data_IF_700099955587
#
_entry.id   IF_700099955587
#
_cell.length_a   1.000
_cell.length_b   1.000
_cell.length_c   1.000
_cell.angle_alpha   90.00
_cell.angle_beta   90.00
_cell.angle_gamma   90.00
#
_symmetry.space_group_name_H-M   'P 1'
#
loop_
_entity.id
_entity.type
_entity.pdbx_description
1 polymer ?
#
# COMPACT_ATOMS: atom_id res chain seq x y z
N UNK A 1 -24.36 9.04 5.07
CA UNK A 1 -25.27 8.84 4.37
C UNK A 1 -26.39 7.90 3.78
N UNK A 2 -27.40 6.93 4.62
CA UNK A 2 -27.94 5.76 4.27
C UNK A 2 -28.89 6.20 3.22
N UNK A 3 -28.23 5.72 2.31
CA UNK A 3 -28.98 5.64 0.73
C UNK A 3 -30.80 5.96 0.82
N UNK A 4 -31.35 5.25 1.42
CA UNK A 4 -32.81 4.89 1.85
C UNK A 4 -33.45 5.24 3.10
N UNK A 5 -32.55 5.33 4.35
CA UNK A 5 -32.73 5.23 5.80
C UNK A 5 -33.70 4.16 6.17
N UNK A 6 -34.62 4.72 7.05
CA UNK A 6 -35.54 3.75 8.14
C UNK A 6 -36.14 3.37 6.80
N UNK A 7 -36.83 1.73 6.58
CA UNK A 7 -37.81 0.61 5.82
C UNK A 7 -39.19 0.97 6.99
N UNK A 8 -40.10 1.19 6.57
CA UNK A 8 -41.22 1.16 7.12
C UNK A 8 -41.93 -0.25 7.00
N UNK A 9 -41.85 -0.48 5.73
CA UNK A 9 -42.61 -1.72 5.75
C UNK A 9 -41.87 -2.75 4.54
N UNK A 10 -41.71 -3.80 4.34
CA UNK A 10 -40.92 -4.52 3.04
C UNK A 10 -41.75 -6.02 2.95
N UNK A 11 -41.85 -6.50 1.74
CA UNK A 11 -42.58 -7.57 1.14
C UNK A 11 -41.53 -8.27 0.08
N UNK A 12 -41.21 -9.82 0.21
CA UNK A 12 -40.90 -10.61 -0.74
C UNK A 12 -42.06 -9.93 -2.30
N UNK A 13 -41.34 -10.35 -3.35
CA UNK A 13 -41.81 -9.82 -4.77
C UNK A 13 -40.76 -10.55 -5.97
N UNK A 14 -42.03 -11.50 -6.31
CA UNK A 14 -41.76 -12.43 -7.46
C UNK A 14 -42.53 -11.93 -8.71
N UNK A 15 -42.16 -11.48 -9.85
CA UNK A 15 -42.51 -10.99 -10.92
C UNK A 15 -41.05 -10.85 -12.49
N UNK A 16 -41.86 -11.14 -13.52
CA UNK A 16 -41.20 -11.26 -14.70
C UNK A 16 -40.10 -10.19 -14.71
N UNK A 17 -40.35 -9.13 -14.12
CA UNK A 17 -39.13 -7.80 -14.40
C UNK A 17 -38.79 -7.78 -13.17
N UNK A 18 -38.83 -8.87 -12.09
CA UNK A 18 -38.28 -8.46 -10.85
C UNK A 18 -38.22 -10.02 -10.24
N UNK A 19 -37.11 -11.30 -10.67
CA UNK A 19 -37.38 -12.41 -10.36
C UNK A 19 -36.46 -12.68 -9.43
N UNK A 20 -37.18 -13.53 -8.43
CA UNK A 20 -36.46 -13.52 -6.70
C UNK A 20 -36.24 -11.90 -5.83
N UNK A 21 -37.21 -10.53 -6.52
CA UNK A 21 -36.84 -9.91 -5.61
C UNK A 21 -37.82 -9.90 -4.46
N UNK A 22 -37.77 -8.20 -3.90
CA UNK A 22 -38.81 -7.84 -2.98
C UNK A 22 -39.24 -6.08 -3.05
N UNK A 23 -39.93 -5.77 -2.46
CA UNK A 23 -39.97 -4.55 -2.26
C UNK A 23 -40.35 -3.85 -1.15
N UNK A 24 -40.31 -2.49 -0.84
CA UNK A 24 -40.57 -1.77 0.58
C UNK A 24 -40.72 -0.66 0.42
N UNK A 25 -41.13 0.63 1.38
CA UNK A 25 -41.85 1.51 1.77
C UNK A 25 -40.21 2.08 2.31
N UNK A 26 -39.83 3.44 1.90
CA UNK A 26 -38.85 4.12 2.51
C UNK A 26 -39.93 5.08 3.52
N UNK A 27 -39.17 6.00 4.47
CA UNK A 27 -40.06 6.98 5.42
C UNK A 27 -40.05 8.36 4.44
N UNK A 28 -40.58 8.49 3.17
CA UNK A 28 -40.47 9.02 2.24
C UNK A 28 -41.85 8.73 1.51
N UNK A 29 -41.97 7.49 1.82
CA UNK A 29 -43.32 6.85 0.81
C UNK A 29 -43.07 6.97 -0.48
N UNK A 30 -41.87 6.31 -0.92
CA UNK A 30 -41.28 5.92 -1.96
C UNK A 30 -41.49 4.14 -1.64
N UNK A 31 -42.40 3.76 -2.83
CA UNK A 31 -42.34 2.29 -3.05
C UNK A 31 -40.94 1.88 -3.96
N UNK A 32 -40.13 1.27 -3.46
CA UNK A 32 -38.71 0.76 -4.46
C UNK A 32 -39.14 -1.07 -4.53
N UNK A 33 -39.06 -1.16 -6.11
CA UNK A 33 -38.63 -2.70 -6.33
C UNK A 33 -37.16 -2.64 -6.45
N UNK A 34 -36.60 -4.39 -5.80
CA UNK A 34 -35.53 -4.16 -5.76
C UNK A 34 -35.01 -5.60 -5.88
N UNK A 35 -34.29 -5.78 -6.01
CA UNK A 35 -33.36 -7.60 -6.36
C UNK A 35 -32.00 -7.28 -5.58
N UNK A 36 -31.55 -8.22 -5.10
CA UNK A 36 -30.25 -8.08 -4.39
C UNK A 36 -28.98 -8.41 -5.25
N UNK A 37 -28.60 -8.03 -5.67
CA UNK A 37 -27.20 -8.02 -6.17
C UNK A 37 -26.75 -9.31 -6.35
N UNK A 38 -26.59 -10.04 -7.26
CA UNK A 38 -26.25 -11.32 -7.91
C UNK A 38 -24.87 -11.76 -7.72
N UNK A 39 -23.79 -10.49 -7.62
CA UNK A 39 -22.45 -11.54 -7.63
C UNK A 39 -21.96 -11.14 -5.78
N UNK A 40 -22.81 -11.20 -5.04
CA UNK A 40 -22.27 -11.33 -3.29
C UNK A 40 -22.67 -12.81 -3.07
N UNK A 41 -22.12 -13.07 -2.09
CA UNK A 41 -22.43 -14.18 -1.41
C UNK A 41 -22.52 -13.38 -0.13
N UNK A 42 -24.13 -13.95 0.40
CA UNK A 42 -24.98 -13.32 1.38
C UNK A 42 -24.63 -14.56 2.87
N UNK A 43 -24.19 -15.88 2.41
CA UNK A 43 -23.70 -16.67 3.62
C UNK A 43 -22.86 -16.70 4.15
N UNK A 44 -22.26 -15.07 4.80
CA UNK A 44 -21.20 -15.21 5.30
C UNK A 44 -21.30 -13.72 6.07
N UNK A 45 -20.53 -13.63 7.28
CA UNK A 45 -20.50 -12.42 8.18
C UNK A 45 -21.25 -11.48 7.82
N UNK A 46 -20.22 -10.77 6.39
CA UNK A 46 -20.64 -9.94 5.83
C UNK A 46 -20.82 -10.52 4.35
N UNK A 47 -21.24 -9.62 3.37
CA UNK A 47 -21.76 -9.78 2.34
C UNK A 47 -20.48 -9.87 1.25
N UNK A 48 -20.33 -10.72 0.95
CA UNK A 48 -18.75 -10.64 -0.03
C UNK A 48 -18.57 -11.48 -1.15
N UNK A 49 -17.75 -10.89 -2.08
CA UNK A 49 -17.34 -11.74 -3.38
C UNK A 49 -15.93 -12.19 -3.72
N UNK A 50 -15.66 -13.45 -3.67
CA UNK A 50 -14.72 -14.09 -3.70
C UNK A 50 -13.86 -14.04 -5.17
N UNK A 51 -12.63 -13.34 -5.65
CA UNK A 51 -12.06 -13.07 -6.88
C UNK A 51 -10.73 -14.13 -6.84
N UNK A 52 -10.96 -15.52 -7.29
CA UNK A 52 -9.54 -16.16 -7.44
C UNK A 52 -8.61 -15.55 -8.51
N UNK A 53 -7.66 -15.10 -7.79
CA UNK A 53 -5.90 -14.82 -8.81
C UNK A 53 -5.79 -15.88 -8.97
N UNK A 54 -5.75 -17.13 -8.23
CA UNK A 54 -4.40 -18.41 -8.45
C UNK A 54 -2.98 -17.65 -8.65
N UNK A 55 -3.02 -17.04 -7.83
CA UNK A 55 -1.38 -16.54 -7.17
C UNK A 55 -1.56 -15.70 -5.57
N UNK A 56 -0.32 -15.30 -5.60
CA UNK A 56 -0.40 -14.46 -4.14
C UNK A 56 -0.58 -13.35 -4.47
N UNK A 57 -1.94 -12.80 -3.75
CA UNK A 57 -1.84 -11.00 -3.40
C UNK A 57 -1.16 -10.54 -1.98
N UNK A 58 -0.31 -9.98 -2.59
CA UNK A 58 0.11 -9.13 -1.11
C UNK A 58 0.20 -7.44 -0.98
N UNK A 59 -0.27 -7.30 -2.37
CA UNK A 59 -1.08 -5.41 -1.89
C UNK A 59 -1.96 -5.19 -2.97
N UNK A 60 -2.88 -3.95 -1.96
CA UNK A 60 -4.11 -4.02 -3.30
C UNK A 60 -4.05 -2.36 -2.46
N UNK A 61 -4.08 -1.49 -4.14
CA UNK A 61 -4.36 -0.25 -3.52
C UNK A 61 -5.48 0.53 -4.39
N UNK A 62 -6.42 1.14 -3.97
CA UNK A 62 -7.93 2.00 -4.56
C UNK A 62 -7.18 3.20 -5.34
N UNK A 63 -7.02 3.54 -6.46
CA UNK A 63 -7.04 4.50 -7.29
C UNK A 63 -8.02 5.66 -7.80
N UNK A 64 -8.13 6.62 -6.95
CA UNK A 64 -9.72 7.41 -6.63
C UNK A 64 -10.23 8.06 -8.06
N UNK A 65 -9.29 8.60 -9.10
CA UNK A 65 -9.27 9.09 -9.98
C UNK A 65 -10.32 8.12 -10.89
N UNK A 66 -9.29 7.18 -11.35
CA UNK A 66 -9.62 6.56 -12.12
C UNK A 66 -10.71 4.94 -12.01
N UNK A 67 -10.92 5.33 -10.40
CA UNK A 67 -12.16 3.97 -9.93
C UNK A 67 -11.51 2.63 -10.18
N UNK A 68 -10.23 2.61 -10.01
CA UNK A 68 -9.69 1.30 -10.46
C UNK A 68 -8.77 0.43 -9.10
N UNK A 69 -8.11 -0.85 -9.02
CA UNK A 69 -7.88 -1.40 -7.85
C UNK A 69 -5.76 -1.79 -8.47
N UNK A 70 -4.60 -1.01 -8.19
CA UNK A 70 -3.56 -2.19 -8.86
C UNK A 70 -3.83 -2.78 -7.65
N UNK A 71 -3.66 -4.30 -8.18
CA UNK A 71 -2.97 -5.40 -7.13
C UNK A 71 -1.56 -6.10 -7.50
N UNK A 72 -0.51 -5.78 -6.58
CA UNK A 72 1.03 -6.66 -6.75
C UNK A 72 0.47 -7.96 -6.30
N UNK A 73 0.87 -9.16 -7.69
CA UNK A 73 0.64 -10.54 -7.28
C UNK A 73 2.03 -11.09 -6.93
N UNK A 74 2.32 -12.15 -7.16
CA UNK A 74 3.57 -13.50 -7.18
C UNK A 74 3.10 -14.41 -7.43
N UNK A 75 4.01 -14.73 -8.35
CA UNK A 75 4.08 -16.62 -8.77
C UNK A 75 4.83 -17.17 -8.66
N UNK A 76 5.37 -18.32 -7.59
CA UNK A 76 6.12 -19.22 -7.70
C UNK A 76 6.21 -19.79 -8.36
N UNK A 77 8.03 -20.01 -8.89
CA UNK A 77 8.49 -20.69 -10.03
C UNK A 77 9.79 -21.65 -9.69
N UNK A 78 10.19 -22.27 -10.25
CA UNK A 78 11.60 -23.01 -9.91
C UNK A 78 12.65 -22.49 -10.00
N UNK A 79 13.77 -21.74 -9.31
CA UNK A 79 14.59 -21.04 -8.72
C UNK A 79 15.80 -22.20 -9.41
N UNK A 80 16.05 -21.54 -10.65
CA UNK A 80 17.31 -22.52 -11.53
C UNK A 80 18.52 -21.87 -11.28
N UNK A 81 19.01 -20.15 -11.07
CA UNK A 81 19.78 -19.79 -10.84
C UNK A 81 20.59 -19.29 -9.64
N UNK A 82 21.33 -19.26 -9.25
CA UNK A 82 22.56 -18.50 -7.96
C UNK A 82 23.03 -17.53 -8.39
N UNK A 83 22.70 -16.60 -8.07
CA UNK A 83 23.59 -14.60 -7.70
C UNK A 83 25.01 -15.31 -6.94
N UNK A 84 26.11 -14.93 -7.77
CA UNK A 84 27.21 -14.90 -6.95
C UNK A 84 28.23 -13.55 -7.26
N UNK A 85 28.46 -12.65 -5.95
CA UNK A 85 29.64 -11.84 -6.59
C UNK A 85 31.37 -12.34 -6.53
N UNK A 86 31.72 -12.31 -7.63
CA UNK A 86 33.27 -12.50 -7.88
C UNK A 86 33.95 -11.25 -8.69
N UNK A 87 34.30 -10.73 -6.96
CA UNK A 87 34.76 -9.13 -6.96
C UNK A 87 33.88 -8.16 -7.65
N UNK A 88 34.17 -7.47 -8.52
CA UNK A 88 32.98 -6.36 -9.11
C UNK A 88 31.99 -6.54 -9.50
N UNK A 89 32.11 -8.05 -10.30
CA UNK A 89 30.75 -8.66 -11.37
C UNK A 89 29.34 -9.30 -10.57
N UNK A 90 28.61 -9.60 -11.05
CA UNK A 90 27.49 -10.21 -10.70
C UNK A 90 27.63 -11.29 -11.70
N UNK A 91 27.36 -12.68 -11.28
CA UNK A 91 27.56 -13.62 -11.95
C UNK A 91 26.42 -14.89 -11.70
N UNK A 92 26.00 -15.89 -11.99
CA UNK A 92 24.83 -16.57 -11.97
C UNK A 92 25.32 -17.73 -12.31
N UNK A 93 25.44 -18.68 -10.96
CA UNK A 93 25.59 -19.82 -11.24
C UNK A 93 24.27 -20.62 -11.74
N UNK A 94 23.98 -21.69 -12.61
CA UNK A 94 22.77 -22.38 -12.95
C UNK A 94 23.13 -23.61 -11.93
N UNK A 95 21.82 -23.94 -11.32
CA UNK A 95 22.07 -25.07 -10.55
C UNK A 95 21.69 -26.65 -11.44
N UNK A 96 22.92 -26.80 -11.25
CA UNK A 96 22.81 -28.45 -11.87
C UNK A 96 22.84 -29.43 -11.09
N UNK A 97 21.97 -30.12 -11.38
CA UNK A 97 21.36 -31.33 -9.78
C UNK A 97 20.88 -32.44 -11.07
N UNK A 98 20.51 -33.65 -9.99
CA UNK A 98 19.89 -34.76 -10.38
C UNK A 98 17.84 -34.51 -10.95
N UNK A 99 17.35 -35.42 -11.81
CA UNK A 99 15.85 -34.74 -12.07
C UNK A 99 14.34 -35.19 -10.71
N UNK A 100 15.70 -35.64 -9.73
CA UNK A 100 14.87 -35.85 -7.76
C UNK A 100 15.18 -34.94 -7.20
N UNK A 101 15.85 -33.42 -7.89
CA UNK A 101 16.36 -32.78 -7.00
C UNK A 101 15.15 -32.12 -7.14
N UNK A 102 14.55 -31.29 -5.86
CA UNK A 102 13.10 -29.99 -5.82
C UNK A 102 14.11 -29.02 -5.68
N UNK A 103 13.76 -28.23 -6.80
CA UNK A 103 14.25 -26.84 -6.78
C UNK A 103 13.51 -25.83 -5.88
N UNK A 104 14.48 -24.99 -4.94
CA UNK A 104 13.51 -24.03 -4.59
C UNK A 104 12.63 -23.14 -5.00
N UNK A 105 11.84 -22.47 -4.29
CA UNK A 105 10.82 -21.45 -5.08
C UNK A 105 11.15 -20.12 -4.96
N UNK A 106 11.44 -19.51 -6.24
CA UNK A 106 11.47 -17.90 -6.55
C UNK A 106 10.02 -17.43 -6.70
N UNK A 107 10.01 -16.52 -6.21
CA UNK A 107 8.55 -15.76 -6.43
C UNK A 107 8.83 -14.39 -7.68
N UNK A 108 8.18 -14.33 -8.42
CA UNK A 108 7.74 -13.28 -9.69
C UNK A 108 6.71 -12.64 -9.18
N UNK A 109 7.29 -11.24 -9.45
CA UNK A 109 6.08 -10.15 -9.10
C UNK A 109 5.32 -9.53 -10.59
N UNK A 110 4.36 -9.11 -10.30
CA UNK A 110 3.74 -8.43 -11.22
C UNK A 110 2.51 -7.39 -10.50
N UNK A 111 2.23 -6.35 -10.99
CA UNK A 111 1.30 -5.69 -11.17
C UNK A 111 0.05 -5.03 -12.40
N UNK A 112 -0.92 -5.48 -11.78
CA UNK A 112 -1.63 -5.72 -12.32
C UNK A 112 -3.27 -4.45 -12.02
N UNK A 113 -4.02 -4.08 -12.83
CA UNK A 113 -5.33 -3.53 -12.78
C UNK A 113 -6.37 -4.35 -12.54
N UNK A 114 -7.17 -4.14 -11.64
CA UNK A 114 -8.53 -4.63 -11.75
C UNK A 114 -9.79 -4.02 -11.64
N UNK A 115 -10.93 -4.14 -12.63
CA UNK A 115 -11.90 -3.41 -12.01
C UNK A 115 -12.86 -3.18 -11.21
N UNK A 116 -14.19 -2.40 -10.61
CA UNK A 116 -14.74 -3.17 -9.65
C UNK A 116 -15.75 -3.34 -10.50
N UNK A 117 -15.80 -2.89 -11.54
CA UNK A 117 -17.39 -2.66 -12.30
C UNK A 117 -17.47 -4.42 -12.60
N UNK A 118 -16.35 -5.30 -13.23
CA UNK A 118 -16.66 -6.92 -13.86
C UNK A 118 -15.41 -7.43 -12.75
N UNK A 119 -14.58 -6.98 -12.05
CA UNK A 119 -13.57 -7.20 -10.66
C UNK A 119 -12.98 -8.60 -11.47
N UNK A 120 -12.58 -8.07 -13.22
CA UNK A 120 -11.26 -8.81 -13.89
C UNK A 120 -10.10 -7.87 -14.15
N UNK A 121 -9.26 -8.37 -14.57
CA UNK A 121 -8.06 -7.83 -14.56
C UNK A 121 -8.40 -7.07 -16.06
N UNK A 122 -7.27 -6.05 -16.21
CA UNK A 122 -7.77 -5.07 -17.03
C UNK A 122 -6.51 -5.71 -18.08
N UNK A 123 -6.80 -6.15 -19.15
CA UNK A 123 -6.32 -6.50 -20.53
C UNK A 123 -5.03 -5.70 -20.67
N UNK A 124 -3.88 -6.16 -21.34
CA UNK A 124 -2.45 -5.32 -21.54
C UNK A 124 -1.98 -4.28 -20.24
N UNK A 125 -2.62 -4.35 -19.07
CA UNK A 125 -2.38 -3.45 -17.56
C UNK A 125 -1.38 -4.21 -17.07
N UNK A 126 -0.39 -5.46 -17.07
CA UNK A 126 0.10 -6.29 -16.47
C UNK A 126 1.52 -6.23 -16.66
N UNK A 127 2.24 -5.28 -15.25
CA UNK A 127 3.62 -4.72 -15.41
C UNK A 127 4.44 -6.23 -14.63
N UNK A 128 5.31 -6.78 -15.42
CA UNK A 128 6.27 -7.79 -15.23
C UNK A 128 7.41 -6.58 -14.36
N UNK A 129 7.89 -7.70 -12.97
CA UNK A 129 8.82 -7.09 -12.43
C UNK A 129 10.53 -7.85 -12.55
N UNK A 130 11.35 -7.25 -12.55
CA UNK A 130 13.14 -8.14 -12.53
C UNK A 130 12.68 -9.60 -11.86
N UNK A 131 13.38 -9.95 -12.69
CA UNK A 131 13.93 -11.54 -11.33
C UNK A 131 14.67 -11.20 -10.51
N UNK A 132 13.75 -12.11 -9.28
CA UNK A 132 14.62 -11.54 -7.90
C UNK A 132 13.65 -10.20 -7.21
N UNK A 133 12.97 -9.59 -8.08
CA UNK A 133 13.03 -8.15 -7.56
C UNK A 133 11.22 -8.39 -6.88
N UNK A 134 11.29 -8.27 -5.39
CA UNK A 134 10.50 -8.00 -5.01
C UNK A 134 9.68 -7.06 -4.33
N UNK A 135 7.91 -6.65 -4.61
CA UNK A 135 7.33 -5.45 -4.18
C UNK A 135 7.46 -5.56 -2.45
N UNK A 136 7.87 -4.73 -2.15
CA UNK A 136 8.27 -4.31 -0.71
C UNK A 136 7.18 -3.57 0.24
N UNK A 137 6.38 -2.57 -1.16
CA UNK A 137 5.00 -1.92 -0.41
C UNK A 137 4.60 -0.85 -1.68
N UNK A 138 3.11 -1.05 -1.68
CA UNK A 138 2.38 -0.29 -2.68
C UNK A 138 1.08 0.70 -2.15
N UNK A 139 1.24 1.88 -2.19
CA UNK A 139 -0.13 2.92 -1.93
C UNK A 139 -0.25 3.86 -2.84
N UNK A 140 -1.65 4.19 -2.83
CA UNK A 140 -1.78 4.94 -3.32
C UNK A 140 -1.52 6.65 -2.91
N UNK A 141 -0.63 7.45 -3.27
CA UNK A 141 -0.03 8.68 -2.95
C UNK A 141 -0.48 9.86 -3.41
N UNK A 142 -0.89 10.83 -2.57
CA UNK A 142 -1.15 11.89 -3.33
C UNK A 142 0.11 12.72 -3.16
N UNK A 143 0.31 13.40 -4.23
CA UNK A 143 1.96 14.16 -4.92
C UNK A 143 1.81 15.85 -5.17
N UNK A 144 2.00 16.63 -5.07
CA UNK A 144 1.70 17.88 -5.60
C UNK A 144 2.30 18.03 -7.49
N UNK A 145 0.93 18.68 -7.59
CA UNK A 145 0.76 18.91 -9.25
C UNK A 145 0.12 19.57 -9.65
N UNK A 146 0.62 20.44 -10.71
CA UNK A 146 0.32 21.43 -11.19
C UNK A 146 -1.05 21.60 -11.78
N UNK A 147 -1.27 20.32 -11.95
CA UNK A 147 -2.25 19.64 -13.44
C UNK A 147 -3.71 19.94 -12.66
N UNK A 148 -4.20 20.19 -11.09
CA UNK A 148 -5.22 19.67 -10.53
C UNK A 148 -5.51 20.90 -9.63
N UNK A 149 -6.51 21.29 -9.53
CA UNK A 149 -6.79 22.82 -8.59
C UNK A 149 -7.09 22.92 -7.04
N UNK A 150 -6.83 21.25 -6.56
CA UNK A 150 -6.29 21.13 -5.60
C UNK A 150 -4.60 21.05 -4.79
N UNK A 151 -4.19 20.96 -6.12
CA UNK A 151 -2.71 21.10 -5.93
C UNK A 151 -1.93 19.94 -5.70
N UNK A 152 -2.90 18.60 -5.71
CA UNK A 152 -2.42 17.14 -5.11
C UNK A 152 -3.12 16.16 -6.31
N UNK A 153 -2.35 15.40 -7.05
CA UNK A 153 -2.96 14.36 -7.42
C UNK A 153 -2.60 12.62 -7.21
N UNK A 154 -3.26 11.74 -7.11
CA UNK A 154 -3.32 10.39 -6.54
C UNK A 154 -2.35 9.76 -7.61
N UNK A 155 -1.37 9.16 -7.38
CA UNK A 155 -0.88 8.06 -8.02
C UNK A 155 -0.42 6.94 -7.39
N UNK A 156 -0.18 5.61 -7.70
CA UNK A 156 0.39 4.64 -7.58
C UNK A 156 1.97 4.83 -7.49
N UNK A 157 2.47 4.28 -5.85
CA UNK A 157 3.67 4.79 -5.54
C UNK A 157 4.21 2.86 -5.16
N UNK A 158 5.25 2.35 -5.84
CA UNK A 158 5.68 1.16 -5.35
C UNK A 158 7.19 1.08 -5.26
N UNK A 159 7.56 0.72 -4.00
CA UNK A 159 8.44 0.54 -3.35
C UNK A 159 9.47 -1.12 -3.75
N UNK A 160 10.51 -1.51 -4.47
CA UNK A 160 10.83 -2.74 -4.32
C UNK A 160 12.33 -2.72 -3.96
N UNK A 161 12.65 -4.49 -3.99
CA UNK A 161 13.70 -4.68 -3.69
C UNK A 161 14.38 -5.84 -4.27
N UNK A 162 16.21 -5.44 -4.71
CA UNK A 162 16.06 -7.16 -5.54
C UNK A 162 16.99 -8.29 -4.31
N UNK A 163 16.05 -8.85 -4.16
CA UNK A 163 16.61 -9.90 -3.08
C UNK A 163 17.30 -11.40 -3.63
N UNK A 164 18.63 -11.29 -3.90
CA UNK A 164 19.38 -11.97 -4.47
C UNK A 164 20.76 -13.25 -3.55
N UNK A 165 19.84 -12.94 -2.33
CA UNK A 165 20.53 -13.67 -1.00
C UNK A 165 21.31 -12.60 0.03
N UNK A 166 22.44 -13.05 0.74
CA UNK A 166 22.55 -12.39 2.02
C UNK A 166 24.30 -11.86 0.77
N UNK A 167 24.98 -12.32 0.26
CA UNK A 167 26.27 -11.91 -0.22
C UNK A 167 25.85 -10.80 -0.83
N UNK A 168 24.93 -10.71 -1.77
CA UNK A 168 24.47 -9.87 -3.07
C UNK A 168 24.21 -8.29 -1.99
N UNK A 169 24.76 -7.57 -2.30
CA UNK A 169 23.95 -5.91 -1.82
C UNK A 169 22.74 -6.01 -2.09
N UNK A 170 21.52 -5.72 -1.62
CA UNK A 170 20.68 -5.29 -2.00
C UNK A 170 20.08 -3.91 -2.34
N UNK A 171 19.90 -3.83 -3.37
CA UNK A 171 19.29 -2.63 -3.88
C UNK A 171 17.99 -2.86 -4.35
N UNK A 172 17.05 -1.30 -4.09
CA UNK A 172 15.98 -1.23 -4.60
C UNK A 172 15.60 -0.22 -5.70
N UNK A 173 14.10 -0.29 -5.92
CA UNK A 173 13.66 0.67 -7.35
C UNK A 173 12.00 1.38 -6.72
N UNK A 174 12.00 2.27 -6.97
CA UNK A 174 11.14 3.10 -6.99
C UNK A 174 10.14 3.32 -7.91
N UNK A 175 8.85 2.82 -8.32
CA UNK A 175 8.25 3.09 -9.37
C UNK A 175 7.19 3.51 -8.85
N UNK A 176 7.25 5.14 -9.73
CA UNK A 176 5.27 5.37 -9.72
C UNK A 176 4.83 5.67 -10.89
N UNK A 177 3.34 5.03 -10.68
CA UNK A 177 2.07 5.19 -12.16
C UNK A 177 1.21 5.60 -11.73
N UNK A 178 0.85 6.27 -13.20
CA UNK A 178 -0.43 6.98 -12.81
C UNK A 178 -1.69 5.90 -13.54
N UNK A 179 -2.76 6.05 -13.99
CA UNK A 179 -3.79 5.10 -13.89
C UNK A 179 -4.28 6.31 -14.89
N UNK A 180 -3.99 6.40 -16.40
CA UNK A 180 -4.89 7.39 -17.53
C UNK A 180 -5.62 6.41 -17.85
N UNK A 181 -7.08 7.41 -18.44
CA UNK A 181 -7.92 6.64 -19.21
C UNK A 181 -7.32 6.91 -21.00
N UNK A 182 -7.58 6.02 -21.65
CA UNK A 182 -6.98 6.06 -23.26
C UNK A 182 -8.61 5.24 -23.87
N UNK A 183 -8.73 5.59 -24.98
CA UNK A 183 -9.81 4.92 -26.14
C UNK A 183 -9.41 3.11 -25.96
N UNK A 184 -10.62 3.28 -25.71
CA UNK A 184 -10.88 1.38 -25.37
C UNK A 184 -10.91 0.66 -26.36
N UNK A 185 -10.13 -0.37 -26.80
CA UNK A 185 -10.08 -1.08 -27.88
C UNK A 185 -11.37 -1.65 -28.16
N UNK A 186 -11.63 -1.89 -29.44
CA UNK A 186 -13.36 -2.26 -30.66
C UNK A 186 -13.46 -4.06 -29.61
N UNK A 187 -14.66 -3.73 -29.25
CA UNK A 187 -14.86 -5.36 -28.20
C UNK A 187 -14.00 -5.38 -26.68
N UNK A 188 -13.72 -4.46 -25.80
CA UNK A 188 -13.30 -4.75 -24.38
C UNK A 188 -13.74 -3.16 -24.39
N UNK A 189 -14.35 -3.18 -23.14
CA UNK A 189 -14.74 -1.71 -22.57
C UNK A 189 -13.77 -1.73 -21.16
N UNK A 190 -13.20 -2.41 -20.78
CA UNK A 190 -12.35 -2.27 -20.06
C UNK A 190 -11.12 -1.75 -20.36
N UNK A 191 -10.66 -1.92 -21.67
CA UNK A 191 -9.28 -1.29 -21.70
C UNK A 191 -8.73 0.25 -21.77
N UNK A 192 -10.04 0.54 -21.51
CA UNK A 192 -10.35 2.49 -21.29
C UNK A 192 -9.03 2.41 -20.16
N UNK A 193 -8.59 1.92 -19.42
CA UNK A 193 -7.42 2.41 -18.05
C UNK A 193 -6.50 1.70 -18.31
N UNK A 194 -5.42 2.40 -18.37
CA UNK A 194 -3.61 2.13 -18.79
C UNK A 194 -2.89 2.42 -17.75
N UNK A 195 -1.97 1.80 -17.29
CA UNK A 195 -0.71 2.22 -16.35
C UNK A 195 0.20 3.02 -17.67
N UNK A 196 0.57 4.28 -16.83
CA UNK A 196 1.76 5.44 -17.27
C UNK A 196 2.32 5.11 -16.37
N UNK A 197 3.73 4.19 -16.17
CA UNK A 197 5.11 4.68 -15.90
C UNK A 197 5.34 6.32 -15.88
N UNK A 198 5.94 7.17 -14.41
CA UNK A 198 6.05 8.20 -14.77
C UNK A 198 7.45 8.30 -14.37
N UNK A 199 7.71 7.55 -13.12
CA UNK A 199 9.28 7.80 -12.92
C UNK A 199 9.77 6.03 -12.34
N UNK A 200 10.96 5.27 -12.64
CA UNK A 200 11.72 4.45 -12.55
C UNK A 200 12.91 4.69 -12.28
N UNK A 201 13.32 4.39 -11.48
CA UNK A 201 14.72 4.48 -10.94
C UNK A 201 15.45 3.62 -9.87
N UNK A 202 16.51 2.74 -10.22
CA UNK A 202 16.72 1.93 -9.15
C UNK A 202 17.42 2.96 -7.93
N UNK A 203 17.34 2.84 -6.65
CA UNK A 203 17.72 3.29 -5.50
C UNK A 203 19.00 2.83 -5.04
N UNK A 204 19.80 3.48 -4.34
CA UNK A 204 21.13 2.68 -3.22
C UNK A 204 21.23 1.80 -2.67
N UNK A 205 20.00 1.89 -2.08
CA UNK A 205 19.30 0.70 -0.89
C UNK A 205 18.22 -0.01 -1.58
N UNK A 206 17.95 -1.16 -0.76
CA UNK A 206 16.45 -1.33 -0.42
C UNK A 206 15.66 -0.41 -0.05
N UNK A 207 14.37 -0.44 -1.21
CA UNK A 207 13.49 0.79 -0.58
C UNK A 207 12.33 -0.35 -0.19
N UNK A 208 11.76 -0.14 1.34
CA UNK A 208 11.23 -1.01 2.27
C UNK A 208 9.97 -0.23 2.49
N UNK A 209 9.60 1.15 2.39
CA UNK A 209 7.90 1.28 2.48
C UNK A 209 8.13 2.72 2.14
N UNK A 210 6.76 3.08 1.74
CA UNK A 210 6.41 4.53 1.24
C UNK A 210 5.17 4.98 2.15
N UNK A 211 5.42 6.31 2.11
CA UNK A 211 4.19 7.09 2.42
C UNK A 211 4.15 8.74 1.50
N UNK A 212 2.96 9.07 1.64
CA UNK A 212 3.43 10.98 1.26
C UNK A 212 3.09 11.74 2.79
N UNK A 213 3.67 12.90 2.51
CA UNK A 213 3.71 13.91 3.50
C UNK A 213 3.23 15.72 2.45
N UNK A 214 2.33 15.89 2.90
CA UNK A 214 2.18 17.34 1.77
C UNK A 214 2.37 16.94 0.36
N UNK A 215 2.36 16.01 -0.07
CA UNK A 215 2.20 15.91 -1.18
C UNK A 215 3.78 15.67 -1.64
N UNK A 216 4.08 15.36 -0.68
CA UNK A 216 6.12 14.94 -1.19
C UNK A 216 5.80 13.40 -0.63
N UNK A 217 6.67 12.65 -1.74
CA UNK A 217 6.88 11.35 -1.27
C UNK A 217 7.64 11.30 -0.32
N UNK A 218 7.53 10.27 0.69
CA UNK A 218 8.39 9.37 1.75
C UNK A 218 8.98 8.45 1.38
N UNK A 219 10.19 7.90 1.74
CA UNK A 219 10.36 6.29 1.38
C UNK A 219 11.76 6.30 1.91
N UNK A 220 11.93 4.87 2.99
CA UNK A 220 12.56 4.57 3.63
C UNK A 220 13.51 3.23 2.44
N UNK A 221 14.80 3.93 2.62
CA UNK A 221 15.31 3.27 1.49
C UNK A 221 17.14 2.79 2.57
N UNK A 222 17.16 1.50 2.64
CA UNK A 222 18.36 1.11 3.69
C UNK A 222 17.85 1.73 5.04
N UNK A 223 19.11 2.35 5.76
CA UNK A 223 18.69 2.69 7.02
C UNK A 223 18.58 4.46 7.34
N UNK A 224 17.90 4.75 6.12
CA UNK A 224 17.49 6.16 5.42
C UNK A 224 15.97 6.86 5.36
N UNK A 225 15.27 7.75 5.93
CA UNK A 225 14.10 8.13 5.30
C UNK A 225 14.70 8.95 4.37
N UNK A 226 14.09 9.28 3.12
CA UNK A 226 14.17 10.14 2.56
C UNK A 226 13.21 10.86 2.25
N UNK A 227 12.68 12.21 1.80
CA UNK A 227 11.17 13.28 1.25
C UNK A 227 11.53 13.42 -0.18
N UNK A 228 11.28 13.41 -0.91
CA UNK A 228 10.69 13.79 -2.11
C UNK A 228 10.36 14.28 -2.73
N UNK A 229 10.16 15.62 -3.85
CA UNK A 229 9.59 16.10 -4.36
C UNK A 229 9.95 15.62 -5.81
N UNK A 230 8.07 15.29 -6.42
CA UNK A 230 7.98 14.56 -7.88
C UNK A 230 7.89 16.43 -8.69
N UNK A 231 8.68 16.05 -9.67
CA UNK A 231 9.02 17.49 -10.91
C UNK A 231 9.22 16.90 -12.02
N UNK A 232 8.61 16.96 -13.22
CA UNK A 232 8.46 16.68 -14.10
C UNK A 232 9.46 15.17 -14.95
N UNK A 233 8.53 14.42 -13.73
CA UNK A 233 8.56 13.04 -13.50
C UNK A 233 10.18 12.22 -13.18
N UNK A 234 10.68 13.33 -12.14
CA UNK A 234 11.90 12.83 -11.54
C UNK A 234 11.74 13.11 -10.38
N UNK A 235 12.58 12.36 -9.59
CA UNK A 235 12.28 12.84 -7.84
C UNK A 235 13.63 13.51 -7.97
N UNK A 236 13.33 14.96 -6.92
CA UNK A 236 14.27 15.18 -5.99
C UNK A 236 14.39 15.82 -4.71
N UNK A 237 15.15 14.97 -4.38
CA UNK A 237 15.54 15.01 -2.65
C UNK A 237 15.55 16.42 -1.75
N UNK A 238 14.91 15.92 -0.96
CA UNK A 238 14.71 17.59 -0.46
C UNK A 238 15.08 17.50 1.28
N UNK A 239 15.07 16.02 1.90
CA UNK A 239 15.36 15.79 2.86
C UNK A 239 15.83 14.86 3.41
N UNK A 240 16.61 14.33 4.38
CA UNK A 240 16.65 12.54 4.41
C UNK A 240 16.78 12.93 6.12
N UNK A 241 16.84 11.94 6.55
CA UNK A 241 17.25 11.52 8.13
C UNK A 241 17.81 10.08 8.40
N UNK A 242 18.57 9.72 9.01
CA UNK A 242 19.30 8.46 9.41
C UNK A 242 18.12 7.82 10.61
N UNK A 243 17.73 6.35 9.99
CA UNK A 243 17.10 5.55 11.21
C UNK A 243 17.77 4.61 11.73
N UNK A 244 17.40 3.47 12.14
CA UNK A 244 17.43 2.06 12.82
C UNK A 244 17.62 1.30 12.15
N UNK A 245 17.05 -0.06 12.03
CA UNK A 245 17.46 -0.93 11.07
C UNK A 245 16.81 -1.38 10.22
N UNK A 246 15.25 -1.55 10.14
CA UNK A 246 14.14 -1.67 8.60
C UNK A 246 13.66 -1.23 8.96
N UNK A 247 12.98 -0.06 7.98
CA UNK A 247 11.46 0.85 8.33
C UNK A 247 10.72 -0.16 7.40
N UNK A 248 9.88 -1.08 7.84
CA UNK A 248 9.04 -1.79 7.09
C UNK A 248 7.62 -1.60 6.70
N UNK A 249 6.97 -0.20 8.09
CA UNK A 249 5.65 0.07 7.58
C UNK A 249 6.05 1.58 7.78
N UNK A 250 5.38 2.81 7.06
CA UNK A 250 5.14 4.54 7.57
C UNK A 250 3.90 4.74 6.73
N UNK A 251 3.48 5.66 8.14
CA UNK A 251 2.13 6.02 7.61
C UNK A 251 2.20 8.24 7.98
N UNK A 252 1.44 8.63 7.52
CA UNK A 252 1.51 10.09 7.68
C UNK A 252 0.41 10.84 8.26
N UNK A 253 0.19 12.07 8.65
CA UNK A 253 -1.02 12.94 9.17
C UNK A 253 -0.50 14.30 9.34
N UNK A 254 -0.84 15.43 7.94
CA UNK A 254 0.05 16.52 7.79
C UNK A 254 1.14 16.34 7.50
N UNK A 255 2.19 17.08 8.33
CA UNK A 255 3.46 17.28 8.49
C UNK A 255 4.45 15.93 9.39
N UNK A 256 3.02 15.35 9.70
CA UNK A 256 3.92 13.93 11.14
C UNK A 256 4.04 12.85 10.16
N UNK A 257 5.20 11.90 10.12
CA UNK A 257 5.53 10.43 9.69
C UNK A 257 5.78 9.81 11.13
N UNK A 258 4.92 8.35 10.79
CA UNK A 258 5.08 7.44 12.06
C UNK A 258 5.88 6.44 11.21
N UNK A 259 7.07 5.68 11.87
CA UNK A 259 7.53 4.83 10.78
C UNK A 259 7.68 4.09 11.74
N UNK A 260 7.60 2.72 11.31
CA UNK A 260 8.00 1.26 12.55
C UNK A 260 9.17 0.68 11.69
N UNK A 261 9.57 0.13 12.84
CA UNK A 261 10.83 -0.58 12.58
C UNK A 261 10.37 -2.11 12.87
N UNK A 262 10.99 -2.74 12.51
CA UNK A 262 10.68 -4.25 12.67
C UNK A 262 10.83 -4.56 13.89
N UNK A 263 13.00 -4.56 14.55
CA UNK A 263 12.79 -4.53 15.91
C UNK A 263 12.69 -3.42 17.11
N UNK A 264 12.47 -1.97 16.98
CA UNK A 264 13.24 -1.25 17.56
C UNK A 264 11.75 0.09 17.45
N UNK A 265 10.41 -0.59 17.45
CA UNK A 265 9.32 0.07 18.02
C UNK A 265 9.09 1.43 16.60
N UNK A 266 8.02 1.96 17.32
CA UNK A 266 7.62 2.96 16.52
C UNK A 266 8.75 4.29 16.46
N UNK A 267 8.91 5.05 15.59
CA UNK A 267 9.50 6.77 16.06
C UNK A 267 8.59 7.62 15.12
N UNK A 268 8.30 8.92 15.92
CA UNK A 268 7.94 9.49 15.34
C UNK A 268 8.84 10.72 14.56
N UNK A 269 8.19 11.32 13.46
CA UNK A 269 8.91 12.12 12.51
C UNK A 269 8.27 13.12 12.05
N UNK A 270 8.83 14.75 12.32
CA UNK A 270 7.91 15.87 11.38
C UNK A 270 9.06 16.40 10.33
N UNK A 271 8.43 16.65 9.44
CA UNK A 271 8.68 17.58 8.30
C UNK A 271 8.59 19.07 8.37
N UNK A 272 9.25 20.30 8.32
CA UNK A 272 9.05 21.41 8.15
C UNK A 272 9.30 21.96 6.60
N UNK A 273 8.47 22.52 6.56
CA UNK A 273 8.34 23.35 5.13
C UNK A 273 9.15 24.31 4.63
N UNK A 274 9.17 25.29 5.80
CA UNK A 274 10.57 26.32 5.80
C UNK A 274 11.79 25.96 5.72
N UNK A 275 12.22 24.87 6.71
CA UNK A 275 13.45 24.81 6.61
C UNK A 275 13.85 23.43 5.85
N UNK A 276 13.01 23.05 5.58
CA UNK A 276 13.05 21.73 4.45
C UNK A 276 14.03 20.83 5.41
N UNK A 277 13.53 20.57 6.63
CA UNK A 277 14.33 19.45 6.88
C UNK A 277 12.68 18.42 8.09
N UNK A 278 13.80 17.32 7.90
CA UNK A 278 12.82 16.19 8.94
C UNK A 278 13.77 15.94 10.14
N UNK A 279 13.09 16.27 11.23
CA UNK A 279 13.09 16.18 12.76
C UNK A 279 12.58 14.68 13.17
N UNK A 280 13.31 14.20 14.22
CA UNK A 280 12.79 13.18 15.04
C UNK A 280 12.28 13.85 16.33
N UNK A 281 10.80 13.89 16.45
CA UNK A 281 9.96 14.11 17.44
C UNK A 281 10.36 13.85 18.47
N UNK A 282 10.06 11.85 18.41
CA UNK A 282 10.10 11.52 19.57
C UNK A 282 9.99 9.81 18.60
N UNK A 283 10.51 8.83 19.81
CA UNK A 283 10.14 7.42 19.87
C UNK A 283 10.42 6.69 20.95
N UNK A 284 9.65 5.34 20.62
CA UNK A 284 9.56 4.36 21.79
C UNK A 284 11.12 3.76 22.09
N UNK A 285 11.82 4.13 22.84
CA UNK A 285 12.99 3.44 23.44
C UNK A 285 12.86 1.73 23.70
N UNK A 286 11.72 0.91 23.86
CA UNK A 286 11.55 -0.38 24.04
C UNK A 286 12.03 -0.85 22.71
N UNK A 287 12.59 -2.48 22.67
CA UNK A 287 12.21 -2.84 21.10
C UNK A 287 10.71 -3.73 21.37
N UNK A 288 10.47 -3.44 20.08
CA UNK A 288 9.20 -4.23 20.02
C UNK A 288 9.58 -4.32 18.44
N UNK A 289 8.67 -5.89 18.28
CA UNK A 289 8.65 -6.35 17.04
C UNK A 289 7.26 -6.17 16.26
N UNK A 290 6.94 -4.76 15.43
CA UNK A 290 6.27 -4.43 15.13
C UNK A 290 5.88 -4.58 13.65
N UNK A 291 4.20 -5.18 13.33
CA UNK A 291 3.63 -5.73 12.57
C UNK A 291 2.69 -4.48 11.42
N UNK A 292 2.58 -3.37 11.98
CA UNK A 292 1.39 -2.44 11.13
C UNK A 292 1.28 -1.46 12.37
N UNK A 293 1.26 -0.37 11.68
CA UNK A 293 0.69 0.89 12.61
C UNK A 293 -0.56 1.82 12.24
N UNK A 294 -0.96 2.61 12.60
CA UNK A 294 -2.20 3.51 12.18
C UNK A 294 -2.50 4.72 13.10
N UNK A 295 -3.18 5.34 13.17
CA UNK A 295 -3.38 6.71 13.77
C UNK A 295 -5.46 6.25 14.39
N UNK A 296 -4.63 6.72 15.42
CA UNK A 296 -6.38 6.48 16.70
C UNK A 296 -6.31 8.42 16.32
N UNK A 297 -7.71 8.59 15.59
CA UNK A 297 -8.21 10.03 15.87
C UNK A 297 -9.06 10.29 16.80
N UNK A 298 -9.34 10.90 18.19
CA UNK A 298 -10.25 11.53 18.85
C UNK A 298 -10.64 12.27 19.08
N UNK A 299 -11.61 13.05 18.44
CA UNK A 299 -11.78 14.70 18.40
C UNK A 299 -10.04 15.51 18.45
N UNK A 300 -9.58 15.79 19.56
CA UNK A 300 -8.66 16.79 19.09
C UNK A 300 -7.75 15.84 19.89
N UNK A 301 -7.50 14.73 20.01
CA UNK A 301 -6.10 13.59 20.39
C UNK A 301 -5.98 12.89 19.19
N UNK A 302 -4.42 13.17 18.82
CA UNK A 302 -4.03 11.72 18.26
C UNK A 302 -3.08 10.78 18.70
N UNK A 303 -3.77 9.47 18.84
CA UNK A 303 -2.91 8.29 19.35
C UNK A 303 -1.98 7.52 17.80
N UNK A 304 -1.12 6.88 18.78
CA UNK A 304 -0.39 5.79 17.32
C UNK A 304 -0.81 4.85 17.92
N UNK A 305 -1.74 3.91 16.67
CA UNK A 305 -1.90 2.51 17.26
C UNK A 305 -0.89 1.53 16.52
N UNK A 306 -0.64 0.73 17.00
CA UNK A 306 0.97 -0.42 17.39
C UNK A 306 0.03 -1.66 17.21
N UNK A 307 0.73 -2.55 15.92
CA UNK A 307 0.37 -4.08 16.31
C UNK A 307 1.48 -4.21 16.79
N UNK A 308 1.68 -5.81 17.48
CA UNK A 308 2.40 -6.57 17.80
C UNK A 308 3.01 -8.20 17.11
N UNK A 309 3.57 -8.68 17.35
CA UNK A 309 4.17 -10.44 17.31
C UNK A 309 3.26 -10.99 18.16
N UNK A 310 2.99 -10.32 19.28
CA UNK A 310 2.29 -10.99 20.42
C UNK A 310 0.47 -11.08 20.62
N UNK A 311 0.61 -10.15 19.22
CA UNK A 311 -1.17 -10.10 19.06
C UNK A 311 -1.62 -8.94 19.95
N UNK A 312 -0.88 -7.74 20.41
CA UNK A 312 -1.28 -6.93 21.04
C UNK A 312 -1.70 -5.91 20.11
N UNK A 313 -2.38 -4.63 20.61
CA UNK A 313 -2.68 -3.44 20.25
C UNK A 313 -2.58 -2.84 21.05
N UNK A 314 -1.74 -1.81 21.27
CA UNK A 314 -0.94 -0.87 21.80
C UNK A 314 -1.18 1.00 21.29
N UNK A 315 -1.72 1.69 22.34
CA UNK A 315 -2.00 3.10 21.73
C UNK A 315 -1.27 3.76 22.40
N UNK A 316 -0.49 4.36 21.32
CA UNK A 316 0.65 5.48 22.00
C UNK A 316 -0.08 6.75 21.64
N UNK A 317 0.56 7.83 22.42
CA UNK A 317 0.88 9.19 22.43
C UNK A 317 1.91 10.12 22.49
N UNK A 318 1.71 11.12 21.50
CA UNK A 318 2.94 12.57 22.02
C UNK A 318 2.35 12.98 23.08
N UNK A 319 2.64 13.22 23.98
CA UNK A 319 2.10 14.03 25.67
C UNK A 319 3.91 14.81 25.75
N UNK A 320 4.00 16.36 25.13
CA UNK A 320 5.27 16.77 25.57
C UNK A 320 5.15 17.27 27.21
N UNK A 321 3.90 17.62 27.27
CA UNK A 321 3.98 18.21 29.22
C UNK A 321 3.14 17.10 29.73
N UNK A 322 3.25 15.97 29.59
CA UNK A 322 2.48 14.86 30.33
C UNK A 322 3.81 13.97 31.29
N UNK A 323 3.12 13.61 32.57
CA UNK A 323 3.73 12.82 32.95
C UNK A 323 3.48 11.35 32.84
N UNK A 324 4.80 10.17 33.04
CA UNK A 324 4.28 8.88 32.43
C UNK A 324 2.89 8.41 32.65
N UNK A 325 2.09 7.71 31.87
CA UNK A 325 1.06 7.50 31.53
C UNK A 325 0.72 5.82 32.24
N UNK A 326 -0.51 5.45 32.91
CA UNK A 326 -0.49 4.01 33.43
C UNK A 326 -0.18 2.72 32.51
N UNK A 327 -0.43 2.27 32.99
CA UNK A 327 -0.01 0.48 32.22
C UNK A 327 -1.13 0.46 31.19
N UNK A 328 -1.06 0.54 29.95
CA UNK A 328 -1.89 0.28 28.45
C UNK A 328 -1.56 1.51 27.68
N UNK A 329 -1.20 2.23 27.61
CA UNK A 329 -0.72 3.57 27.39
C UNK A 329 0.50 3.94 27.04
N UNK A 330 1.37 4.07 26.16
CA UNK A 330 3.09 4.10 26.29
C UNK A 330 3.17 5.73 25.27
N UNK A 331 4.17 6.19 26.36
CA UNK A 331 4.37 7.79 26.09
C UNK A 331 5.70 7.40 25.04
N UNK A 332 5.44 7.73 23.98
CA UNK A 332 7.02 8.20 23.26
C UNK A 332 7.31 9.45 24.16
N UNK A 333 8.52 9.34 24.59
CA UNK A 333 9.40 11.12 25.31
C UNK A 333 9.70 11.59 23.98
N UNK A 334 9.63 13.04 24.19
CA UNK A 334 10.76 13.66 23.52
C UNK A 334 12.33 13.58 23.54
N UNK A 335 12.89 13.54 22.63
CA UNK A 335 14.33 13.33 23.00
C UNK A 335 14.74 14.97 23.58
N UNK A 336 14.89 15.43 24.45
CA UNK A 336 15.27 16.39 25.24
C UNK A 336 16.61 16.36 24.68
#
# INVERSE_FOLDING_TARGET
MAIDGPIDSFAPFHNVNCPKGFLYFNRQGELRISVLPAALSYDAPWPVRKIPLRCTAHYVAYHVESKVYAVATSVSNPCTRIPRMTGEEKEFESIERDDRYVHPQQEAFSIQLISPVSWEAIPNTRIELEEWEHVTCMKTVSLKSEETVSGLKGYVAVGTCLMQGEEVTCRGRILIMDVIEVVPEPGQPLTKNKFKVLYEKEQKGPVTALCHCNGYLVSAIGQKIFLWSLKDNELTGMAFIDTQLYIHQMISVKNFILAADVMKSISLLRYQEESKTLSLVSRDAKPLEVYSVDFMVDSTQLGFLVSDRDRNLLVYMYLPEGEPLPAGTACCHGNG
#
